data_IF_865333997592
#
_entry.id   IF_865333997592
#
_cell.length_a   1.000
_cell.length_b   1.000
_cell.length_c   1.000
_cell.angle_alpha   90.00
_cell.angle_beta   90.00
_cell.angle_gamma   90.00
#
_symmetry.space_group_name_H-M   'P 1'
#
loop_
_entity.id
_entity.type
_entity.pdbx_description
1 polymer ?
#
# COMPACT_ATOMS: atom_id res chain seq x y z
N UNK A 1 11.23 -6.87 -2.34
CA UNK A 1 11.38 -6.86 -0.83
C UNK A 1 11.63 -5.61 0.20
N UNK A 2 11.00 -5.18 1.22
CA UNK A 2 10.98 -4.48 1.96
C UNK A 2 11.71 -4.43 3.07
N UNK A 3 13.02 -3.53 3.14
CA UNK A 3 13.87 -3.00 4.09
C UNK A 3 13.41 -2.49 5.09
N UNK A 4 13.55 -3.06 6.62
CA UNK A 4 12.92 -2.46 7.83
C UNK A 4 13.89 -1.38 8.19
N UNK A 5 13.10 -0.46 8.68
CA UNK A 5 13.44 1.02 8.82
C UNK A 5 13.29 1.68 7.75
N UNK A 6 12.46 1.34 6.43
CA UNK A 6 12.06 2.63 5.35
C UNK A 6 11.31 3.48 5.71
N UNK A 7 10.40 3.43 6.87
CA UNK A 7 9.26 4.46 6.87
C UNK A 7 9.40 5.44 7.90
N UNK A 8 10.75 4.69 9.22
CA UNK A 8 10.84 4.40 10.66
C UNK A 8 12.06 5.31 10.60
N UNK A 9 13.56 5.02 9.86
CA UNK A 9 14.36 5.25 9.98
C UNK A 9 15.32 6.39 9.13
N UNK A 10 15.04 7.61 9.22
CA UNK A 10 15.56 8.60 8.60
C UNK A 10 16.70 8.71 7.80
N UNK A 11 17.71 7.68 8.41
CA UNK A 11 19.13 7.66 8.47
C UNK A 11 19.88 6.79 7.10
N UNK A 12 18.26 6.03 6.49
CA UNK A 12 18.58 5.05 5.90
C UNK A 12 19.08 5.57 4.33
N UNK A 13 19.49 5.24 3.51
CA UNK A 13 19.27 6.12 2.37
C UNK A 13 18.35 5.44 1.59
N UNK A 14 17.35 4.99 1.93
CA UNK A 14 15.88 4.56 1.19
C UNK A 14 15.04 4.76 2.02
N UNK A 15 15.05 5.75 3.09
CA UNK A 15 13.92 6.07 3.72
C UNK A 15 12.57 6.99 2.70
N UNK A 16 11.78 6.70 3.74
CA UNK A 16 10.69 7.13 2.80
C UNK A 16 9.13 7.67 3.56
N UNK A 17 8.58 8.39 3.20
CA UNK A 17 7.60 9.05 3.85
C UNK A 17 6.14 9.20 3.09
N UNK A 18 5.86 8.40 3.23
CA UNK A 18 4.58 8.12 1.95
C UNK A 18 3.43 8.66 2.67
N UNK A 19 2.39 9.44 1.64
CA UNK A 19 1.02 9.79 2.14
C UNK A 19 -0.05 9.07 2.32
N UNK A 20 0.30 7.74 1.89
CA UNK A 20 -0.68 6.88 1.25
C UNK A 20 0.17 5.19 0.92
N UNK A 21 -0.19 4.62 1.76
CA UNK A 21 0.20 2.81 1.48
C UNK A 21 -0.50 2.29 0.62
N UNK A 22 -0.40 1.51 -0.68
CA UNK A 22 -1.07 0.86 -1.17
C UNK A 22 -0.34 -0.67 -0.85
N UNK A 23 -1.29 -1.79 -0.63
CA UNK A 23 -0.48 -3.23 -0.80
C UNK A 23 -1.06 -3.97 -1.06
N UNK A 24 -0.43 -5.44 -1.86
CA UNK A 24 -1.06 -6.33 -2.28
C UNK A 24 -1.77 -7.56 -1.55
N UNK A 25 -0.61 -8.34 -0.21
CA UNK A 25 -1.20 -9.02 0.57
C UNK A 25 -0.80 -8.70 1.78
N UNK A 26 -1.57 -8.69 3.27
CA UNK A 26 -1.27 -8.36 4.08
C UNK A 26 -0.33 -9.49 4.80
N UNK A 27 -0.38 -10.83 4.45
CA UNK A 27 0.32 -11.98 4.99
C UNK A 27 1.69 -11.94 4.63
N UNK A 28 2.04 -11.28 3.46
CA UNK A 28 3.75 -11.65 3.45
C UNK A 28 4.18 -9.82 3.49
N UNK A 29 2.95 -8.58 3.58
CA UNK A 29 3.66 -7.23 3.59
C UNK A 29 3.65 -6.80 4.98
N UNK A 30 3.55 -7.50 5.93
CA UNK A 30 3.59 -7.27 7.33
C UNK A 30 4.61 -6.28 8.03
N UNK A 31 5.42 -6.39 7.52
CA UNK A 31 6.93 -5.23 8.14
C UNK A 31 6.14 -4.31 6.96
N UNK A 32 5.97 -3.90 6.09
CA UNK A 32 5.58 -2.58 5.90
C UNK A 32 4.40 -1.72 6.66
N UNK A 33 3.59 -2.51 7.31
CA UNK A 33 2.04 -2.38 7.45
C UNK A 33 2.24 -1.85 8.79
N UNK A 34 3.57 -2.37 9.79
CA UNK A 34 3.78 -2.02 11.17
C UNK A 34 4.41 -0.84 10.99
N UNK A 35 5.60 -0.81 9.71
CA UNK A 35 6.19 0.47 10.05
C UNK A 35 5.13 1.60 9.30
N UNK A 36 4.18 1.25 8.66
CA UNK A 36 3.11 2.36 8.32
C UNK A 36 2.66 2.99 9.85
N UNK A 37 2.03 2.03 10.23
CA UNK A 37 1.28 2.20 11.47
C UNK A 37 1.99 3.04 12.55
N UNK A 38 3.57 3.03 12.39
CA UNK A 38 4.42 3.76 13.42
C UNK A 38 4.67 5.37 12.49
N UNK A 39 4.59 5.01 11.60
CA UNK A 39 4.27 6.51 10.86
C UNK A 39 3.14 7.31 10.61
N UNK A 40 2.01 6.92 10.88
CA UNK A 40 0.72 7.31 10.81
C UNK A 40 0.64 7.47 9.25
N UNK A 41 1.01 6.46 8.75
CA UNK A 41 0.40 6.32 7.42
C UNK A 41 -0.78 5.35 7.27
N UNK A 42 -1.79 6.24 6.11
CA UNK A 42 -2.88 5.33 6.31
C UNK A 42 -2.27 4.40 4.55
N UNK A 43 -3.19 3.58 5.13
CA UNK A 43 -3.12 1.79 4.45
C UNK A 43 -4.35 1.11 3.58
N UNK A 44 -4.12 1.19 2.42
CA UNK A 44 -5.11 0.20 1.68
C UNK A 44 -4.59 -0.88 1.23
N UNK A 45 -5.25 -2.11 1.46
CA UNK A 45 -4.41 -3.37 1.18
C UNK A 45 -5.40 -4.43 0.18
N UNK A 46 -5.35 -5.13 -0.58
CA UNK A 46 -6.09 -5.77 -0.86
C UNK A 46 -5.58 -7.47 -0.20
N UNK A 47 -7.41 -8.03 -0.34
CA UNK A 47 -7.69 -9.21 1.22
C UNK A 47 -7.93 -9.69 0.37
N UNK A 48 -8.00 -11.01 0.64
CA UNK A 48 -8.43 -12.24 0.47
C UNK A 48 -9.30 -12.66 1.94
N UNK A 49 -10.39 -13.85 2.04
CA UNK A 49 -11.21 -13.83 3.03
C UNK A 49 -10.45 -14.50 4.43
N UNK A 50 -9.08 -14.97 4.46
CA UNK A 50 -8.51 -15.07 5.65
C UNK A 50 -7.09 -13.97 5.38
N UNK A 51 -7.08 -13.28 5.00
CA UNK A 51 -6.05 -11.49 4.92
C UNK A 51 -6.32 -11.08 6.90
N UNK A 52 -4.95 -11.21 7.05
CA UNK A 52 -5.28 -10.49 8.69
C UNK A 52 -5.16 -8.74 8.30
N UNK A 53 -6.32 -8.09 8.82
CA UNK A 53 -7.22 -6.88 8.87
C UNK A 53 -6.32 -5.88 9.91
N UNK A 54 -5.50 -6.36 10.29
CA UNK A 54 -4.71 -5.47 11.31
C UNK A 54 -3.91 -4.48 11.23
N UNK A 55 -4.22 -2.87 11.57
CA UNK A 55 -3.08 -1.88 11.28
C UNK A 55 -3.62 -1.95 9.07
N UNK A 56 -4.92 -2.39 8.43
CA UNK A 56 -5.57 -2.03 7.26
C UNK A 56 -6.25 -0.96 7.47
N UNK A 57 -6.53 0.27 6.84
CA UNK A 57 -7.33 1.03 6.87
C UNK A 57 -8.72 0.82 6.23
N UNK A 58 -8.28 0.41 5.18
CA UNK A 58 -9.03 0.46 3.52
C UNK A 58 -8.82 -1.91 3.70
N UNK A 59 -9.55 -2.17 3.38
CA UNK A 59 -9.29 -3.75 2.61
C UNK A 59 -10.33 -3.89 1.56
N UNK A 60 -9.64 -4.04 -0.05
CA UNK A 60 -10.42 -4.22 -1.14
C UNK A 60 -9.96 -5.74 -1.04
N UNK A 61 -11.18 -6.51 -0.96
CA UNK A 61 -11.67 -7.83 -1.00
C UNK A 61 -11.58 -8.37 -2.59
N UNK A 62 -10.62 -9.43 -3.06
CA UNK A 62 -10.62 -9.74 -3.84
C UNK A 62 -10.48 -10.94 -4.22
N UNK A 63 -10.91 -12.02 -5.01
CA UNK A 63 -10.87 -13.43 -5.29
C UNK A 63 -10.05 -13.92 -6.62
N UNK A 64 -8.61 -14.97 -6.21
CA UNK A 64 -7.88 -14.92 -7.24
C UNK A 64 -7.38 -13.98 -8.06
N UNK A 65 -5.58 -14.32 -8.41
CA UNK A 65 -5.05 -13.80 -9.32
C UNK A 65 -5.46 -12.40 -10.29
N UNK A 66 -6.66 -13.38 -10.94
CA UNK A 66 -7.40 -12.27 -12.28
C UNK A 66 -7.70 -11.05 -11.34
N UNK A 67 -8.74 -11.19 -10.57
CA UNK A 67 -8.94 -10.09 -9.67
C UNK A 67 -7.92 -9.13 -9.26
N UNK A 68 -7.27 -10.08 -9.00
CA UNK A 68 -5.64 -8.75 -8.56
C UNK A 68 -5.25 -7.78 -9.66
N UNK A 69 -4.84 -8.81 -10.45
CA UNK A 69 -4.38 -7.49 -12.04
C UNK A 69 -5.50 -6.71 -12.03
N UNK A 70 -6.75 -6.94 -12.35
CA UNK A 70 -7.98 -6.30 -13.01
C UNK A 70 -8.03 -5.09 -12.04
N UNK A 71 -8.03 -5.03 -10.59
CA UNK A 71 -8.17 -4.23 -9.37
C UNK A 71 -6.78 -3.58 -9.09
N UNK A 72 -5.76 -4.08 -9.46
CA UNK A 72 -4.56 -3.06 -9.46
C UNK A 72 -4.56 -2.09 -10.93
N UNK A 73 -4.74 -2.66 -12.05
CA UNK A 73 -4.87 -1.85 -13.05
C UNK A 73 -6.35 -0.65 -13.01
N UNK A 74 -7.30 -0.93 -12.24
CA UNK A 74 -8.16 0.08 -12.71
C UNK A 74 -7.91 1.20 -10.95
N UNK A 75 -7.09 0.93 -9.86
CA UNK A 75 -7.30 1.71 -8.95
C UNK A 75 -6.19 2.08 -9.43
N UNK A 76 -5.08 2.22 -10.06
CA UNK A 76 -3.38 2.94 -10.22
C UNK A 76 -3.79 2.93 -11.78
N UNK A 77 -4.64 2.49 -12.65
CA UNK A 77 -4.95 3.64 -13.35
C UNK A 77 -6.38 5.10 -13.51
N UNK A 78 -6.77 4.99 -12.33
CA UNK A 78 -7.40 6.26 -11.36
C UNK A 78 -6.68 7.07 -10.64
N UNK A 79 -5.91 6.90 -10.13
CA UNK A 79 -4.35 7.41 -9.32
C UNK A 79 -3.55 7.63 -10.96
N UNK A 80 -3.04 7.28 -11.34
CA UNK A 80 -2.29 8.15 -12.73
C UNK A 80 -2.89 9.55 -13.47
N UNK A 81 -4.18 9.32 -13.46
CA UNK A 81 -4.83 9.92 -14.31
C UNK A 81 -5.17 11.20 -13.28
N UNK A 82 -5.47 10.94 -12.15
CA UNK A 82 -5.17 12.05 -11.10
C UNK A 82 -3.91 12.68 -10.98
N UNK A 83 -2.72 12.06 -10.84
CA UNK A 83 -1.29 12.62 -10.67
C UNK A 83 -1.25 13.67 -11.75
N UNK A 84 -1.99 12.78 -13.00
CA UNK A 84 -1.34 14.17 -14.16
C UNK A 84 -2.06 15.16 -14.21
N UNK A 85 -3.51 15.12 -13.32
CA UNK A 85 -4.37 16.33 -13.68
C UNK A 85 -3.53 17.81 -12.47
N UNK A 86 -2.62 17.10 -11.47
CA UNK A 86 -2.13 18.02 -10.03
C UNK A 86 -0.35 18.63 -10.82
N UNK A 87 -0.13 17.97 -12.08
CA UNK A 87 0.96 18.58 -12.22
C UNK A 87 1.01 19.60 -13.40
N UNK A 88 -0.19 20.11 -13.69
CA UNK A 88 -0.66 21.54 -15.13
C UNK A 88 -1.27 22.45 -14.10
N UNK A 89 -0.37 23.29 -13.30
CA UNK A 89 -0.35 24.78 -12.80
C UNK A 89 1.20 24.78 -12.41
#
# INVERSE_FOLDING_TARGET
MHTPGTFTNQMQSSFSEPRLLILTDPRTDHQPIKESALGNIPTIAFCDTDSPMRYIDIGILVNGAAAWDIASEHLFSGFDAQFQSVQSD
#
